data_IF_152043614358
#
_entry.id   IF_152043614358
#
_cell.length_a   1.000
_cell.length_b   1.000
_cell.length_c   1.000
_cell.angle_alpha   90.00
_cell.angle_beta   90.00
_cell.angle_gamma   90.00
#
_symmetry.space_group_name_H-M   'P 1'
#
loop_
_entity.id
_entity.type
_entity.pdbx_description
1 polymer ?
#
# COMPACT_ATOMS: atom_id res chain seq x y z
N UNK A 1 -7.24 6.22 3.03
CA UNK A 1 -6.71 6.56 2.00
C UNK A 1 -6.79 7.28 0.95
N UNK A 2 -6.76 8.73 0.72
CA UNK A 2 -7.60 9.32 -0.40
C UNK A 2 -6.31 9.13 -2.06
N UNK A 3 -7.40 8.27 -3.05
CA UNK A 3 -6.86 8.28 -4.06
C UNK A 3 -7.05 9.54 -4.50
N UNK A 4 -6.05 10.03 -5.24
CA UNK A 4 -6.21 11.15 -5.91
C UNK A 4 -6.41 11.07 -7.78
N UNK A 5 -5.91 9.88 -8.11
CA UNK A 5 -5.84 9.74 -9.66
C UNK A 5 -5.24 8.58 -10.15
N UNK A 6 -6.33 7.66 -10.80
CA UNK A 6 -6.00 6.50 -11.07
C UNK A 6 -5.95 6.42 -12.69
N UNK A 7 -4.93 5.30 -13.24
CA UNK A 7 -5.22 4.80 -15.17
C UNK A 7 -4.73 3.42 -14.96
N UNK A 8 -5.52 3.20 -16.17
CA UNK A 8 -5.51 1.37 -16.21
C UNK A 8 -3.56 1.38 -16.72
N UNK A 9 -3.11 -0.16 -16.22
CA UNK A 9 -2.02 -0.38 -16.73
C UNK A 9 -1.50 -0.51 -18.28
N UNK A 10 -0.11 -0.77 -18.80
CA UNK A 10 -0.05 -0.73 -20.14
C UNK A 10 0.31 -2.06 -20.20
N UNK A 11 0.66 -2.83 -21.28
CA UNK A 11 1.01 -3.97 -21.07
C UNK A 11 2.40 -4.78 -20.70
N UNK A 12 3.29 -3.82 -20.19
CA UNK A 12 4.31 -4.10 -19.48
C UNK A 12 3.73 -4.19 -17.71
N UNK A 13 2.12 -3.49 -17.70
CA UNK A 13 2.60 -2.92 -16.25
C UNK A 13 1.20 -4.24 -15.88
N UNK A 14 0.87 -4.82 -16.17
CA UNK A 14 -0.57 -5.87 -15.98
C UNK A 14 -0.63 -6.90 -15.01
N UNK A 15 0.41 -7.09 -14.70
CA UNK A 15 1.10 -8.06 -13.59
C UNK A 15 2.17 -7.71 -12.95
N UNK A 16 2.37 -8.04 -11.51
CA UNK A 16 3.46 -8.07 -10.42
C UNK A 16 3.88 -9.53 -10.72
N UNK A 17 5.33 -9.96 -10.16
CA UNK A 17 5.53 -11.79 -9.46
C UNK A 17 6.02 -10.89 -8.38
N UNK A 18 4.86 -11.85 -7.38
CA UNK A 18 5.27 -12.02 -5.65
C UNK A 18 6.53 -12.74 -5.81
N UNK A 19 6.49 -13.21 -4.45
CA UNK A 19 7.86 -13.80 -3.87
C UNK A 19 8.09 -15.06 -4.24
N UNK A 20 6.92 -16.05 -4.61
CA UNK A 20 6.86 -16.97 -5.39
C UNK A 20 7.02 -17.26 -6.46
N UNK A 21 7.28 -16.34 -7.14
CA UNK A 21 7.21 -15.81 -9.15
C UNK A 21 6.23 -15.70 -9.51
N UNK A 22 5.26 -16.17 -8.82
CA UNK A 22 4.02 -16.05 -9.25
C UNK A 22 3.37 -14.85 -10.32
N UNK A 23 2.29 -14.51 -10.90
CA UNK A 23 2.21 -13.47 -11.68
C UNK A 23 0.16 -13.11 -11.01
N UNK A 24 0.55 -11.91 -10.70
CA UNK A 24 -0.88 -11.50 -10.09
C UNK A 24 -1.42 -10.11 -10.56
N UNK A 25 -2.44 -10.15 -11.28
CA UNK A 25 -2.92 -9.32 -12.27
C UNK A 25 -3.26 -7.66 -10.97
N UNK A 26 -2.90 -6.81 -12.43
CA UNK A 26 -2.94 -4.87 -11.73
C UNK A 26 -4.23 -4.19 -12.36
N UNK A 27 -5.32 -4.06 -11.22
CA UNK A 27 -6.66 -3.69 -12.29
C UNK A 27 -6.48 -2.20 -12.63
N UNK A 28 -5.01 -0.90 -11.64
CA UNK A 28 -5.13 -0.18 -11.79
C UNK A 28 -4.06 0.33 -11.24
N UNK A 29 -3.29 1.65 -11.85
CA UNK A 29 -2.30 2.55 -11.18
C UNK A 29 -2.30 3.65 -10.49
N UNK A 30 -2.53 3.69 -9.25
CA UNK A 30 -2.74 4.86 -8.77
C UNK A 30 -1.84 5.55 -8.39
N UNK A 31 -1.93 7.14 -7.51
CA UNK A 31 -1.69 8.02 -6.87
C UNK A 31 -2.40 8.52 -5.79
N UNK A 32 -2.09 7.53 -4.52
CA UNK A 32 -1.86 7.64 -2.74
C UNK A 32 -1.64 8.97 -2.17
N UNK A 33 -2.62 9.33 -1.18
CA UNK A 33 -2.21 10.48 -0.14
C UNK A 33 -2.29 9.77 1.15
N UNK A 34 -1.55 9.82 2.07
CA UNK A 34 -1.60 9.24 2.89
C UNK A 34 -1.55 10.31 4.30
N UNK A 35 -2.42 10.69 5.21
CA UNK A 35 -2.81 11.77 6.24
C UNK A 35 -1.52 10.40 7.38
N UNK A 36 -0.54 10.53 7.44
CA UNK A 36 0.16 10.18 8.96
C UNK A 36 -0.14 10.54 10.13
N UNK A 37 0.13 9.68 11.39
CA UNK A 37 -0.26 10.17 13.14
C UNK A 37 0.61 11.38 12.81
N UNK A 38 1.69 11.81 12.54
CA UNK A 38 2.40 13.02 12.66
C UNK A 38 1.93 14.08 12.26
N UNK A 39 0.55 14.18 10.90
CA UNK A 39 0.03 14.89 10.50
C UNK A 39 0.50 15.48 9.16
N UNK A 40 1.62 14.43 8.89
CA UNK A 40 2.68 14.56 7.54
C UNK A 40 1.63 13.81 5.95
N UNK A 41 1.89 14.17 5.00
CA UNK A 41 1.60 13.56 3.72
C UNK A 41 2.00 12.89 3.30
N UNK A 42 2.13 11.62 3.51
CA UNK A 42 3.15 10.40 2.17
C UNK A 42 2.30 10.54 0.99
N UNK A 43 2.94 11.02 -0.21
CA UNK A 43 1.96 10.93 -1.59
C UNK A 43 2.76 9.61 -2.06
N UNK A 44 2.14 8.89 -2.58
CA UNK A 44 2.87 7.44 -3.36
C UNK A 44 2.39 7.76 -4.95
N UNK A 45 2.93 7.66 -5.69
CA UNK A 45 2.62 7.62 -6.99
C UNK A 45 3.21 6.20 -7.53
N UNK A 46 2.14 5.82 -8.43
CA UNK A 46 2.71 5.19 -9.22
C UNK A 46 2.03 3.51 -8.71
N UNK A 47 1.42 3.67 -7.86
CA UNK A 47 1.27 2.14 -6.73
C UNK A 47 -0.05 1.38 -7.55
N UNK A 48 0.65 0.27 -7.83
CA UNK A 48 -0.31 -0.86 -8.04
C UNK A 48 -1.54 -1.29 -7.14
N UNK A 49 -3.09 -0.93 -8.18
CA UNK A 49 -3.84 -2.00 -7.55
C UNK A 49 -4.08 -3.48 -7.57
N UNK A 50 -3.98 -3.99 -6.75
CA UNK A 50 -3.96 -5.44 -6.99
C UNK A 50 -5.08 -6.30 -5.73
N UNK A 51 -6.35 -6.31 -6.11
CA UNK A 51 -7.50 -6.60 -5.68
C UNK A 51 -7.16 -7.97 -4.45
N UNK A 52 -6.16 -9.12 -5.14
CA UNK A 52 -5.82 -10.26 -4.57
C UNK A 52 -5.18 -9.85 -3.70
N UNK A 53 -4.69 -8.67 -2.91
CA UNK A 53 -3.89 -8.65 -2.10
C UNK A 53 -4.54 -8.17 -1.26
N UNK A 54 -4.70 -8.92 0.00
CA UNK A 54 -5.43 -8.96 1.15
C UNK A 54 -4.71 -7.18 2.29
N UNK A 55 -3.60 -6.96 2.16
CA UNK A 55 -3.21 -5.82 2.52
C UNK A 55 -2.52 -4.93 1.78
N UNK A 56 -2.42 -4.03 1.76
CA UNK A 56 -1.64 -2.63 1.31
C UNK A 56 -0.13 -2.58 1.46
N UNK A 57 1.10 -2.37 0.70
CA UNK A 57 2.21 -2.74 0.97
C UNK A 57 3.08 -1.60 0.23
N UNK A 58 3.63 -1.33 1.60
CA UNK A 58 4.57 0.17 0.95
C UNK A 58 5.90 -0.25 0.89
N UNK A 59 6.88 -0.44 -0.65
CA UNK A 59 8.07 -0.70 -0.91
C UNK A 59 9.43 -0.01 -0.12
N UNK A 60 9.89 -0.16 0.81
CA UNK A 60 11.21 0.54 1.33
C UNK A 60 11.96 0.47 0.43
N UNK A 61 12.01 0.11 -0.41
CA UNK A 61 13.19 0.52 -1.62
C UNK A 61 12.73 1.65 -2.11
N UNK A 62 11.32 2.04 -2.19
CA UNK A 62 10.60 3.16 -3.06
C UNK A 62 10.82 4.54 -2.49
N UNK A 63 10.53 4.15 -0.84
CA UNK A 63 10.43 5.02 -0.04
C UNK A 63 11.86 5.89 0.19
N UNK A 64 13.25 4.85 0.12
CA UNK A 64 14.21 5.61 0.10
C UNK A 64 14.70 6.10 -1.40
N UNK A 65 14.03 6.03 -2.57
CA UNK A 65 14.28 6.55 -3.45
C UNK A 65 13.64 7.91 -3.61
N UNK A 66 12.28 8.30 -2.84
CA UNK A 66 12.14 9.20 -2.20
C UNK A 66 12.92 10.35 -1.44
N UNK A 67 13.87 9.46 -1.09
CA UNK A 67 14.72 10.53 0.24
C UNK A 67 14.04 10.02 1.40
N UNK A 68 12.91 8.98 2.38
CA UNK A 68 12.54 8.81 3.21
C UNK A 68 13.64 7.72 3.59
N UNK A 69 14.21 8.11 4.66
CA UNK A 69 14.78 7.10 6.15
C UNK A 69 14.24 6.31 6.86
N UNK A 70 14.08 4.91 6.15
CA UNK A 70 13.31 4.05 7.47
C UNK A 70 14.04 3.62 8.25
N UNK A 71 13.96 3.63 9.67
CA UNK A 71 14.52 3.00 10.83
C UNK A 71 13.60 2.26 11.83
N UNK A 72 14.28 1.02 11.91
CA UNK A 72 13.34 -0.02 13.12
C UNK A 72 13.80 -0.33 14.03
N UNK A 73 13.27 -0.77 15.10
CA UNK A 73 13.94 -1.35 16.28
C UNK A 73 13.14 -1.26 17.41
N UNK A 74 13.04 -2.26 18.61
CA UNK A 74 12.09 -2.22 19.89
C UNK A 74 10.67 -2.51 19.47
N UNK A 75 10.45 -3.03 18.16
CA UNK A 75 9.01 -3.55 17.79
C UNK A 75 8.54 -2.13 17.29
N UNK A 76 9.01 -1.00 16.90
CA UNK A 76 8.72 0.27 16.10
C UNK A 76 9.54 0.46 15.00
N UNK A 77 8.80 1.41 14.02
CA UNK A 77 9.15 1.59 12.41
C UNK A 77 8.58 3.37 12.65
N UNK A 78 10.19 4.01 12.54
CA UNK A 78 10.70 5.27 12.26
C UNK A 78 10.27 5.68 10.64
N UNK A 79 9.60 6.40 9.71
CA UNK A 79 9.71 6.70 8.37
C UNK A 79 10.44 8.48 8.97
N UNK A 80 11.50 8.99 8.25
CA UNK A 80 12.04 10.23 8.37
C UNK A 80 12.49 11.50 7.15
N UNK A 81 12.24 11.80 7.09
CA UNK A 81 13.07 13.13 6.20
C UNK A 81 13.74 14.27 6.36
N UNK A 82 14.63 14.12 6.26
CA UNK A 82 15.66 15.23 6.55
C UNK A 82 15.70 15.41 7.56
N UNK A 83 16.12 14.32 8.57
CA UNK A 83 16.34 14.11 9.80
C UNK A 83 15.21 14.13 10.85
N UNK A 84 14.18 14.54 10.41
CA UNK A 84 13.00 14.64 10.86
C UNK A 84 12.24 13.51 11.21
N UNK A 85 11.08 12.99 12.10
CA UNK A 85 10.59 11.72 12.00
C UNK A 85 9.07 12.51 11.31
N UNK A 86 8.66 11.65 10.19
CA UNK A 86 7.16 12.21 9.40
C UNK A 86 6.48 11.38 9.49
N UNK A 87 7.02 9.71 10.17
CA UNK A 87 5.65 9.04 10.35
C UNK A 87 6.28 8.39 10.93
N UNK A 88 5.48 7.42 11.95
CA UNK A 88 5.92 6.18 12.81
C UNK A 88 4.94 4.82 12.32
N UNK A 89 5.12 4.00 12.77
CA UNK A 89 4.95 3.27 13.27
C UNK A 89 5.07 1.76 13.62
N UNK A 90 4.02 0.80 13.67
CA UNK A 90 4.32 -0.53 14.94
C UNK A 90 4.07 -2.19 14.43
N UNK A 91 5.15 -2.94 15.30
CA UNK A 91 5.27 -4.11 14.50
C UNK A 91 4.16 -4.85 14.82
N UNK A 92 3.67 -5.50 13.55
CA UNK A 92 2.60 -6.58 13.99
C UNK A 92 2.82 -8.13 14.03
N UNK A 93 2.97 -8.91 14.74
CA UNK A 93 3.25 -10.26 15.23
C UNK A 93 2.82 -11.31 14.36
N UNK A 94 1.37 -10.97 13.51
CA UNK A 94 0.93 -12.16 13.00
C UNK A 94 0.73 -12.24 11.32
N UNK A 95 1.69 -11.60 11.09
CA UNK A 95 2.37 -11.41 9.27
C UNK A 95 3.56 -11.02 9.36
N UNK A 96 4.37 -10.54 10.70
CA UNK A 96 6.08 -9.85 10.35
C UNK A 96 6.21 -8.63 9.96
N UNK A 97 4.85 -7.97 9.91
CA UNK A 97 4.90 -6.29 8.83
C UNK A 97 4.76 -5.33 9.96
N UNK A 98 5.54 -4.36 9.73
CA UNK A 98 5.27 -2.90 10.28
C UNK A 98 3.90 -2.00 9.67
N UNK A 99 2.73 -2.08 10.48
CA UNK A 99 1.71 -1.20 10.07
C UNK A 99 2.62 0.16 10.42
N UNK A 100 1.98 0.97 9.36
CA UNK A 100 2.71 2.50 9.04
C UNK A 100 1.11 3.19 9.97
N UNK A 101 1.50 3.67 11.15
CA UNK A 101 0.56 4.97 11.26
C UNK A 101 0.09 5.77 11.18
N UNK A 102 -1.47 5.75 10.01
CA UNK A 102 -2.26 6.91 9.61
C UNK A 102 -3.45 7.87 10.33
N UNK A 103 -3.41 8.89 10.75
CA UNK A 103 -4.59 9.09 10.92
C UNK A 103 -6.07 8.92 10.32
N UNK A 104 -6.60 8.18 10.66
CA UNK A 104 -7.98 7.17 9.85
C UNK A 104 -8.76 8.48 9.80
N UNK A 105 -9.09 8.71 8.44
CA UNK A 105 -10.30 9.20 8.11
C UNK A 105 -11.43 7.70 8.32
N UNK A 106 -11.59 7.53 9.50
CA UNK A 106 -12.88 6.44 9.69
C UNK A 106 -13.55 6.96 8.49
N UNK A 107 -13.94 5.73 7.97
CA UNK A 107 -14.42 5.38 6.81
C UNK A 107 -13.87 5.45 5.23
N UNK A 108 -14.44 4.28 4.68
CA UNK A 108 -13.91 3.50 3.42
C UNK A 108 -11.98 2.99 3.67
N UNK A 109 -11.90 1.46 4.33
CA UNK A 109 -12.43 0.02 3.58
C UNK A 109 -12.78 0.65 1.77
N UNK A 110 -11.50 0.29 1.12
CA UNK A 110 -11.55 -0.24 -0.08
C UNK A 110 -11.25 -1.45 -0.27
N UNK A 111 -13.07 -2.12 0.41
CA UNK A 111 -13.25 -3.24 -0.17
C UNK A 111 -14.04 -2.43 -1.27
N UNK A 112 -12.93 -2.69 -2.43
CA UNK A 112 -13.25 -2.60 -3.88
C UNK A 112 -14.67 -4.06 -4.05
N UNK A 113 -15.75 -3.48 -3.99
CA UNK A 113 -17.07 -4.59 -3.70
C UNK A 113 -16.55 -5.65 -5.27
N UNK A 114 -15.90 -6.40 -4.88
CA UNK A 114 -16.05 -7.76 -4.97
C UNK A 114 -17.27 -7.84 -5.67
N UNK A 115 -17.59 -7.73 -6.84
CA UNK A 115 -19.11 -7.83 -7.89
C UNK A 115 -18.66 -9.59 -7.74
N UNK A 116 -19.34 -10.38 -6.83
CA UNK A 116 -18.62 -11.51 -7.13
C UNK A 116 -19.66 -11.93 -8.54
N UNK A 117 -19.03 -12.79 -9.34
CA UNK A 117 -19.02 -13.21 -10.42
C UNK A 117 -19.79 -14.71 -9.86
N UNK A 118 -20.76 -14.45 -9.71
CA UNK A 118 -22.52 -15.97 -9.21
C UNK A 118 -21.66 -16.63 -10.52
N UNK A 119 -20.84 -17.91 -9.96
CA UNK A 119 -20.96 -18.90 -11.20
C UNK A 119 -22.00 -19.63 -10.94
N UNK A 120 -22.71 -19.58 -11.91
CA UNK A 120 -23.78 -20.74 -12.30
C UNK A 120 -23.54 -22.01 -12.45
N UNK A 121 -23.84 -22.79 -11.36
CA UNK A 121 -23.91 -24.55 -11.51
C UNK A 121 -24.73 -24.80 -12.41
N UNK A 122 -24.26 -24.96 -13.76
CA UNK A 122 -25.72 -26.08 -14.42
C UNK A 122 -25.18 -27.05 -14.21
N UNK A 123 -26.66 -27.81 -13.65
CA UNK A 123 -26.79 -28.80 -13.75
C UNK A 123 -28.11 -29.30 -14.53
#
# INVERSE_FOLDING_TARGET
MGCLSHRKPNDAERCIYVGDGKAVDVEAIGHFRLLLSTSFYLDLKDTFIVPSFRRNLVSVSYLDKLGYHCSYGNFRFNLSLNSSIVGTGSFMSYDNLYMLETITSYNNVLNIHTRGTKRKVDN
#
